data_IF_628895459249
#
_entry.id   IF_628895459249
#
_cell.length_a   1.000
_cell.length_b   1.000
_cell.length_c   1.000
_cell.angle_alpha   90.00
_cell.angle_beta   90.00
_cell.angle_gamma   90.00
#
_symmetry.space_group_name_H-M   'P 1'
#
loop_
_entity.id
_entity.type
_entity.pdbx_description
1 polymer ?
#
# COMPACT_ATOMS: atom_id res chain seq x y z
N UNK A 1 -44.41 -23.54 15.69
CA UNK A 1 -44.18 -23.73 14.27
C UNK A 1 -43.94 -21.76 13.80
N UNK A 2 -42.37 -21.80 13.95
CA UNK A 2 -42.19 -20.31 13.19
C UNK A 2 -40.69 -20.76 13.21
N UNK A 3 -40.71 -20.91 11.60
CA UNK A 3 -39.33 -20.96 11.27
C UNK A 3 -38.98 -19.48 10.59
N UNK A 4 -37.94 -18.85 11.43
CA UNK A 4 -37.62 -17.65 10.62
C UNK A 4 -35.95 -18.24 9.98
N UNK A 5 -36.59 -17.93 8.76
CA UNK A 5 -35.47 -18.66 7.81
C UNK A 5 -35.25 -17.23 6.69
N UNK A 6 -33.89 -16.98 6.64
CA UNK A 6 -33.22 -16.42 5.68
C UNK A 6 -33.25 -14.62 5.82
N UNK A 7 -32.14 -14.22 6.47
CA UNK A 7 -31.35 -12.97 6.19
C UNK A 7 -29.68 -13.14 6.13
N UNK A 8 -29.35 -13.62 6.37
CA UNK A 8 -28.31 -13.63 6.95
C UNK A 8 -26.75 -14.59 6.44
N UNK A 9 -27.53 -15.26 5.18
CA UNK A 9 -26.53 -16.09 4.48
C UNK A 9 -26.10 -15.78 3.31
N UNK A 10 -26.08 -14.24 2.52
CA UNK A 10 -26.05 -13.72 1.57
C UNK A 10 -25.13 -13.06 1.25
N UNK A 11 -23.74 -13.03 1.82
CA UNK A 11 -22.74 -11.81 1.45
C UNK A 11 -20.88 -12.41 1.90
N UNK A 12 -21.25 -13.94 2.63
CA UNK A 12 -19.84 -14.36 3.14
C UNK A 12 -19.12 -14.82 1.92
N UNK A 13 -17.99 -14.67 1.37
CA UNK A 13 -16.50 -14.78 1.08
C UNK A 13 -16.19 -16.09 1.50
N UNK A 14 -16.27 -17.18 0.90
CA UNK A 14 -15.41 -18.31 1.83
C UNK A 14 -13.93 -18.24 2.00
N UNK A 15 -13.34 -18.81 3.34
CA UNK A 15 -11.53 -18.63 3.60
C UNK A 15 -11.21 -18.89 2.48
N UNK A 16 -10.54 -19.83 2.07
CA UNK A 16 -9.99 -20.83 1.90
C UNK A 16 -9.08 -20.47 0.58
N UNK A 17 -10.29 -20.16 -0.82
CA UNK A 17 -9.99 -19.70 -1.97
C UNK A 17 -8.81 -18.47 -2.13
N UNK A 18 -10.05 -17.17 -1.15
CA UNK A 18 -9.02 -15.82 -0.96
C UNK A 18 -8.04 -16.05 -0.26
N UNK A 19 -7.71 -16.91 0.92
CA UNK A 19 -6.53 -16.76 1.64
C UNK A 19 -5.26 -17.81 1.33
N UNK A 20 -5.79 -18.55 0.19
CA UNK A 20 -4.53 -19.18 -0.53
C UNK A 20 -3.93 -17.93 -1.46
N UNK A 21 -4.93 -17.49 -2.18
CA UNK A 21 -4.50 -16.96 -2.91
C UNK A 21 -4.01 -15.62 -3.03
N UNK A 22 -4.48 -14.85 -1.85
CA UNK A 22 -3.57 -13.76 -1.09
C UNK A 22 -2.15 -14.35 -0.64
N UNK A 23 -2.12 -14.97 0.25
CA UNK A 23 -1.06 -15.60 0.52
C UNK A 23 -0.17 -16.09 -0.35
N UNK A 24 0.08 -16.87 -1.71
CA UNK A 24 0.20 -16.92 -2.64
C UNK A 24 0.74 -15.81 -3.28
N UNK A 25 -0.22 -14.73 -3.48
CA UNK A 25 0.33 -13.45 -4.08
C UNK A 25 1.52 -13.13 -3.62
N UNK A 26 0.99 -12.46 -1.84
CA UNK A 26 2.13 -12.02 -1.45
C UNK A 26 3.47 -12.64 -0.95
N UNK A 27 3.31 -14.20 -1.01
CA UNK A 27 4.63 -14.46 -1.42
C UNK A 27 5.19 -14.77 -2.18
N UNK A 28 4.90 -14.49 -3.52
CA UNK A 28 5.27 -13.95 -4.89
C UNK A 28 6.23 -12.68 -4.96
N UNK A 29 5.24 -11.65 -4.29
CA UNK A 29 5.56 -10.56 -4.02
C UNK A 29 7.13 -10.12 -3.35
N UNK A 30 6.98 -11.26 -2.23
CA UNK A 30 7.41 -11.31 -1.22
C UNK A 30 9.33 -11.63 -1.38
N UNK A 31 9.19 -13.11 -2.38
CA UNK A 31 10.36 -13.72 -3.15
C UNK A 31 10.92 -12.54 -3.83
N UNK A 32 10.24 -11.66 -5.27
CA UNK A 32 10.48 -10.60 -5.92
C UNK A 32 11.16 -10.13 -5.04
N UNK A 33 10.38 -9.13 -4.03
CA UNK A 33 11.69 -7.99 -3.71
C UNK A 33 12.81 -8.39 -2.90
N UNK A 34 12.62 -9.88 -2.37
CA UNK A 34 13.88 -10.47 -2.20
C UNK A 34 15.24 -10.87 -2.75
N UNK A 35 14.63 -11.07 -4.23
CA UNK A 35 15.51 -11.55 -5.70
C UNK A 35 15.97 -9.79 -6.16
N UNK A 36 15.36 -9.34 -6.12
CA UNK A 36 15.78 -7.51 -6.32
C UNK A 36 16.80 -7.10 -5.71
N UNK A 37 16.65 -7.03 -4.08
CA UNK A 37 17.16 -6.77 -3.57
C UNK A 37 18.64 -7.09 -3.02
N UNK A 38 18.70 -8.57 -3.56
CA UNK A 38 19.65 -9.40 -3.61
C UNK A 38 20.75 -8.37 -4.73
N UNK A 39 19.55 -8.37 -6.15
CA UNK A 39 20.44 -8.22 -7.45
C UNK A 39 20.76 -5.99 -7.33
N UNK A 40 20.34 -5.19 -6.23
CA UNK A 40 20.60 -3.76 -5.86
C UNK A 40 21.76 -4.11 -4.72
N UNK A 41 21.88 -5.24 -3.98
CA UNK A 41 23.00 -5.31 -2.78
C UNK A 41 22.20 -4.94 -1.72
N UNK A 42 22.60 -5.98 -0.79
CA UNK A 42 21.79 -5.78 0.67
C UNK A 42 23.27 -5.75 2.01
N UNK A 43 24.49 -5.54 1.23
CA UNK A 43 25.80 -5.09 2.36
C UNK A 43 26.04 -3.83 2.30
N UNK A 44 26.55 -3.76 3.37
CA UNK A 44 26.92 -2.25 3.63
C UNK A 44 27.86 -1.23 2.80
N UNK A 45 27.92 -0.63 2.54
CA UNK A 45 28.85 0.60 1.95
C UNK A 45 29.68 1.46 2.78
N UNK A 46 30.48 2.09 1.98
CA UNK A 46 31.05 3.39 2.70
C UNK A 46 30.37 4.34 3.48
N UNK A 47 29.36 4.70 2.44
CA UNK A 47 28.48 5.88 2.57
C UNK A 47 26.98 5.10 3.53
N UNK A 48 26.78 4.01 3.84
CA UNK A 48 25.62 3.48 4.50
C UNK A 48 25.78 2.21 4.11
N UNK A 49 24.06 1.44 4.46
CA UNK A 49 23.36 -0.08 4.01
C UNK A 49 23.27 0.52 2.36
N UNK A 50 23.47 -0.67 1.62
CA UNK A 50 22.89 -0.20 -0.08
C UNK A 50 21.45 0.00 0.10
N UNK A 51 20.75 0.18 -0.87
CA UNK A 51 19.58 0.33 -0.87
C UNK A 51 18.55 -0.82 -0.99
N UNK A 52 19.06 -2.00 -1.42
CA UNK A 52 18.97 -3.77 -1.42
C UNK A 52 18.38 -3.90 0.46
N UNK A 53 19.05 -3.18 1.18
CA UNK A 53 19.59 -3.77 2.48
C UNK A 53 18.08 -3.70 3.53
N UNK A 54 17.35 -2.59 3.11
CA UNK A 54 16.72 -2.75 4.03
C UNK A 54 14.76 -3.38 3.35
N UNK A 55 14.58 -3.26 2.25
CA UNK A 55 14.10 -4.15 1.57
C UNK A 55 13.92 -5.78 1.38
N UNK A 56 15.62 -6.22 1.99
CA UNK A 56 15.57 -7.83 1.70
C UNK A 56 15.20 -8.46 3.06
N UNK A 57 15.09 -7.70 4.40
CA UNK A 57 14.72 -7.90 5.64
C UNK A 57 13.19 -8.01 5.41
N UNK A 58 12.44 -6.90 5.18
CA UNK A 58 11.16 -7.34 5.12
C UNK A 58 10.68 -7.62 3.90
N UNK A 59 11.01 -8.06 2.77
CA UNK A 59 11.13 -9.00 1.74
C UNK A 59 11.09 -10.47 2.74
N UNK A 60 11.96 -11.15 3.10
CA UNK A 60 12.10 -11.73 4.25
C UNK A 60 10.87 -12.05 5.21
N UNK A 61 10.66 -11.00 6.09
CA UNK A 61 9.49 -10.93 6.73
C UNK A 61 8.34 -11.35 6.22
N UNK A 62 8.11 -10.67 5.23
CA UNK A 62 6.85 -11.13 4.31
C UNK A 62 6.34 -12.38 3.58
N UNK A 63 7.80 -13.26 3.59
CA UNK A 63 8.00 -14.63 2.85
C UNK A 63 7.72 -15.28 3.75
N UNK A 64 8.37 -14.75 4.85
CA UNK A 64 8.10 -16.26 6.30
C UNK A 64 6.53 -16.19 6.59
N UNK A 65 5.82 -15.10 6.85
CA UNK A 65 4.14 -14.88 7.31
C UNK A 65 3.31 -15.18 6.31
N UNK A 66 3.54 -15.00 4.44
CA UNK A 66 2.60 -15.54 3.76
C UNK A 66 2.95 -16.59 3.61
N UNK A 67 4.18 -17.77 3.32
CA UNK A 67 4.49 -18.89 3.38
C UNK A 67 3.89 -19.85 4.70
N UNK A 68 4.22 -19.31 6.08
CA UNK A 68 3.19 -19.68 7.22
C UNK A 68 1.94 -19.73 6.82
N UNK A 69 0.98 -18.82 6.70
CA UNK A 69 0.12 -18.60 6.16
C UNK A 69 -0.75 -19.96 4.95
N UNK A 70 0.38 -19.91 4.08
CA UNK A 70 0.24 -20.48 3.09
C UNK A 70 0.13 -22.08 3.13
N UNK A 71 1.39 -22.47 3.60
CA UNK A 71 0.99 -23.61 4.36
C UNK A 71 -0.03 -24.41 5.18
N UNK A 72 -0.42 -22.93 6.19
CA UNK A 72 -1.52 -23.79 7.50
C UNK A 72 -2.75 -23.60 6.39
N UNK A 73 -2.83 -22.73 5.57
CA UNK A 73 -4.24 -22.78 4.47
C UNK A 73 -4.19 -24.00 3.57
N UNK A 74 -2.98 -25.27 3.47
CA UNK A 74 -3.02 -25.99 2.47
C UNK A 74 -3.05 -27.05 3.43
N UNK A 75 -2.63 -27.53 4.55
CA UNK A 75 -2.57 -28.56 5.62
C UNK A 75 -3.98 -28.35 6.48
N UNK A 76 -4.72 -27.06 6.56
CA UNK A 76 -5.79 -27.52 7.75
C UNK A 76 -7.37 -28.05 6.76
N UNK A 77 -7.45 -29.20 5.87
CA UNK A 77 -8.23 -29.81 5.04
C UNK A 77 -9.63 -29.80 5.92
N UNK A 78 -9.71 -29.88 7.25
CA UNK A 78 -11.00 -29.94 8.05
C UNK A 78 -11.39 -28.66 8.54
N UNK A 79 -10.51 -27.88 8.98
CA UNK A 79 -10.94 -26.68 9.82
C UNK A 79 -11.54 -25.61 8.39
N UNK A 80 -12.62 -25.13 8.57
CA UNK A 80 -13.57 -24.61 7.19
C UNK A 80 -13.82 -23.22 8.10
N UNK A 81 -13.15 -22.22 8.29
CA UNK A 81 -13.48 -20.95 8.74
C UNK A 81 -14.14 -20.45 7.70
N UNK A 82 -15.20 -20.18 8.26
CA UNK A 82 -16.29 -19.49 7.29
C UNK A 82 -16.21 -17.78 6.57
N UNK A 83 -15.27 -17.68 7.78
CA UNK A 83 -15.23 -16.01 6.99
C UNK A 83 -13.72 -15.88 6.39
N UNK A 84 -13.84 -14.85 5.13
CA UNK A 84 -12.32 -14.50 4.79
C UNK A 84 -12.30 -13.11 5.16
N UNK A 85 -13.12 -12.33 5.06
CA UNK A 85 -13.64 -10.76 5.13
C UNK A 85 -15.58 -10.35 4.67
N UNK A 86 -15.73 -9.90 5.11
CA UNK A 86 -16.90 -9.36 4.63
C UNK A 86 -17.02 -8.41 3.14
N UNK A 87 -18.21 -8.02 2.62
CA UNK A 87 -17.90 -7.34 1.25
C UNK A 87 -18.07 -5.96 2.38
N UNK A 88 -18.43 -5.84 3.06
CA UNK A 88 -18.17 -4.20 3.47
C UNK A 88 -16.45 -4.09 4.11
N UNK A 89 -15.49 -4.87 4.52
CA UNK A 89 -14.26 -4.84 4.89
C UNK A 89 -13.72 -4.76 3.03
N UNK A 90 -13.92 -5.31 2.19
CA UNK A 90 -13.18 -5.67 0.96
C UNK A 90 -13.67 -4.37 0.45
N UNK A 91 -14.64 -3.26 0.56
CA UNK A 91 -15.11 -2.34 -0.12
C UNK A 91 -14.30 -1.49 0.85
N UNK A 92 -13.67 -1.42 2.16
CA UNK A 92 -12.55 -0.22 2.94
C UNK A 92 -11.51 -1.14 2.32
N UNK A 93 -11.16 -1.85 2.03
CA UNK A 93 -9.49 -1.79 1.11
C UNK A 93 -9.77 -1.29 -0.03
N UNK A 94 -10.55 -1.19 -1.12
CA UNK A 94 -10.65 -0.84 -2.30
C UNK A 94 -10.93 0.46 -2.11
N UNK A 95 -11.24 1.02 -1.07
CA UNK A 95 -11.43 2.64 -0.76
C UNK A 95 -10.35 3.33 -0.52
N UNK A 96 -9.10 2.72 -0.39
CA UNK A 96 -7.36 2.90 -0.06
C UNK A 96 -7.21 2.77 -1.22
N UNK A 97 -6.89 1.48 -1.62
CA UNK A 97 -5.90 0.85 -2.73
C UNK A 97 -6.55 1.79 -3.60
N UNK A 98 -7.49 1.96 -4.56
CA UNK A 98 -7.78 2.77 -5.33
C UNK A 98 -7.08 4.24 -5.88
N UNK A 99 -7.31 4.72 -4.63
CA UNK A 99 -6.76 5.71 -4.64
C UNK A 99 -5.31 6.01 -4.53
N UNK A 100 -4.45 4.58 -4.03
CA UNK A 100 -3.46 4.83 -4.18
C UNK A 100 -2.66 4.49 -5.06
N UNK A 101 -3.59 3.65 -5.75
CA UNK A 101 -2.84 3.33 -7.49
C UNK A 101 -2.77 4.71 -8.22
N UNK A 102 -4.40 5.39 -8.20
CA UNK A 102 -3.90 6.24 -8.94
C UNK A 102 -3.06 7.29 -8.60
N UNK A 103 -2.67 7.46 -7.15
CA UNK A 103 -1.44 8.01 -7.36
C UNK A 103 -0.18 8.17 -7.45
N UNK A 104 0.05 6.92 -7.40
CA UNK A 104 1.43 6.23 -8.18
C UNK A 104 1.40 6.49 -10.08
N UNK A 105 0.30 6.33 -10.65
CA UNK A 105 0.42 6.57 -11.93
C UNK A 105 0.03 8.69 -12.00
N UNK A 106 -0.62 9.09 -11.29
CA UNK A 106 -0.38 10.35 -11.35
C UNK A 106 1.12 10.77 -11.57
N UNK A 107 1.83 10.45 -10.15
CA UNK A 107 3.29 10.81 -10.39
C UNK A 107 4.42 10.81 -11.54
N UNK A 108 4.14 9.64 -12.51
CA UNK A 108 4.36 10.15 -13.64
C UNK A 108 4.32 11.28 -14.72
N UNK A 109 2.86 11.42 -14.50
CA UNK A 109 2.36 12.83 -15.37
C UNK A 109 2.67 14.30 -14.79
N UNK A 110 2.07 14.64 -13.32
CA UNK A 110 2.21 15.50 -12.68
C UNK A 110 3.43 15.75 -11.40
N UNK A 111 3.95 14.58 -11.53
CA UNK A 111 5.15 15.13 -10.46
C UNK A 111 4.73 14.26 -8.96
N UNK A 112 5.22 14.60 -7.89
CA UNK A 112 5.47 13.87 -6.69
C UNK A 112 4.24 14.87 -5.73
N UNK A 113 4.73 15.97 -5.75
CA UNK A 113 4.37 16.64 -4.84
C UNK A 113 2.40 17.06 -5.45
N UNK A 114 2.77 17.57 -7.14
CA UNK A 114 0.97 17.69 -6.98
C UNK A 114 0.14 16.46 -6.90
N UNK A 115 0.46 15.37 -7.38
CA UNK A 115 -0.26 13.99 -7.04
C UNK A 115 -0.58 14.28 -5.31
N UNK A 116 0.78 14.13 -4.74
CA UNK A 116 0.83 14.34 -2.94
C UNK A 116 -0.72 15.12 -2.68
N UNK A 117 -0.63 16.91 -2.96
CA UNK A 117 -1.40 17.48 -2.93
C UNK A 117 -2.92 16.54 -2.82
N UNK A 118 -2.83 16.41 -4.41
CA UNK A 118 -4.44 15.44 -4.54
C UNK A 118 -4.95 14.54 -3.54
N UNK A 119 -3.75 13.37 -3.47
CA UNK A 119 -4.40 12.69 -2.40
C UNK A 119 -4.59 12.85 -1.15
N UNK A 120 -3.81 13.63 -0.65
CA UNK A 120 -4.05 13.90 0.55
C UNK A 120 -5.05 14.69 0.88
N UNK A 121 -5.23 15.46 -0.04
CA UNK A 121 -6.54 16.45 0.05
C UNK A 121 -7.77 15.31 -0.05
N UNK A 122 -7.91 14.39 -0.95
CA UNK A 122 -9.05 13.31 -1.37
C UNK A 122 -9.32 12.64 -0.02
N UNK A 123 -8.06 12.22 0.41
CA UNK A 123 -8.48 11.36 2.19
C UNK A 123 -8.90 12.19 2.89
N UNK A 124 -8.52 13.51 3.46
CA UNK A 124 -8.99 14.63 4.37
C UNK A 124 -10.35 14.48 3.66
N UNK A 125 -10.96 15.11 2.82
CA UNK A 125 -11.81 15.22 2.70
C UNK A 125 -13.01 14.28 2.23
N UNK A 126 -12.58 13.02 1.61
CA UNK A 126 -13.87 11.74 1.43
C UNK A 126 -13.74 11.15 2.35
N UNK A 127 -12.68 10.57 3.09
CA UNK A 127 -12.30 9.46 4.70
C UNK A 127 -12.55 10.08 5.74
N UNK A 128 -11.39 11.52 5.81
CA UNK A 128 -11.59 12.04 7.29
C UNK A 128 -12.54 12.97 7.54
N UNK A 129 -13.79 13.69 6.74
CA UNK A 129 -14.37 14.44 6.64
C UNK A 129 -14.44 16.02 7.34
N UNK A 130 -12.87 16.43 6.94
CA UNK A 130 -12.50 17.94 7.12
C UNK A 130 -12.71 18.96 6.69
N UNK A 131 -12.79 19.97 7.33
CA UNK A 131 -13.01 21.33 6.77
C UNK A 131 -11.46 21.76 5.65
N UNK A 132 -12.10 22.98 4.88
CA UNK A 132 -11.56 23.01 3.23
C UNK A 132 -10.47 23.97 3.61
N UNK A 133 -10.41 24.42 5.13
CA UNK A 133 -8.93 25.28 5.43
C UNK A 133 -7.92 24.67 5.99
N UNK A 134 -8.46 23.19 6.86
CA UNK A 134 -7.10 22.40 7.09
C UNK A 134 -7.31 21.60 5.89
N UNK A 135 -7.98 21.61 5.55
CA UNK A 135 -7.55 20.05 3.87
C UNK A 135 -6.76 21.19 3.56
N UNK A 136 -6.65 22.25 2.66
CA UNK A 136 -5.57 22.99 2.33
C UNK A 136 -4.61 23.47 2.65
N UNK A 137 -4.75 23.55 4.36
CA UNK A 137 -3.22 23.78 4.64
C UNK A 137 -2.42 22.53 4.72
N UNK A 138 -2.98 21.62 5.22
CA UNK A 138 -1.88 20.20 5.34
C UNK A 138 -1.98 19.92 3.85
N UNK A 139 -2.96 20.12 2.80
CA UNK A 139 -2.48 19.36 1.58
C UNK A 139 -1.43 20.12 0.81
N UNK A 140 -0.85 21.52 1.04
CA UNK A 140 -0.28 21.66 0.72
C UNK A 140 1.44 21.70 1.34
N UNK A 141 1.09 21.76 2.61
CA UNK A 141 1.89 22.01 3.45
C UNK A 141 3.13 20.57 4.04
N UNK A 142 2.29 19.52 3.91
CA UNK A 142 2.89 18.26 3.98
C UNK A 142 4.12 17.91 2.33
N UNK A 143 3.49 17.89 1.13
CA UNK A 143 4.39 18.30 0.28
C UNK A 143 5.20 19.06 -0.16
N UNK A 144 5.24 20.65 0.56
CA UNK A 144 6.24 21.52 0.38
C UNK A 144 7.13 21.05 1.84
N UNK A 145 7.02 20.42 3.19
CA UNK A 145 7.86 20.07 3.88
C UNK A 145 8.55 18.77 3.24
N UNK A 146 8.12 17.89 2.92
CA UNK A 146 9.00 16.71 2.02
C UNK A 146 10.09 17.41 0.87
N UNK A 147 9.64 18.23 0.08
CA UNK A 147 10.69 19.33 -0.70
C UNK A 147 11.38 19.99 0.10
N UNK A 148 11.51 20.74 1.06
CA UNK A 148 12.85 21.04 1.90
C UNK A 148 13.45 19.93 2.56
N UNK A 149 12.60 19.35 2.73
CA UNK A 149 13.95 17.84 3.19
C UNK A 149 14.23 17.49 2.18
N UNK A 150 13.77 16.78 1.39
CA UNK A 150 14.62 15.56 0.39
C UNK A 150 15.14 16.45 -0.41
N UNK A 151 14.65 17.86 -1.01
CA UNK A 151 15.44 18.45 -1.96
C UNK A 151 16.07 19.60 -1.54
N UNK A 152 15.91 20.25 -0.44
CA UNK A 152 16.99 21.32 0.15
C UNK A 152 17.72 21.21 1.03
N UNK A 153 17.68 20.15 1.66
CA UNK A 153 18.37 19.30 3.08
C UNK A 153 19.14 18.21 2.45
N UNK A 154 18.31 16.99 2.06
CA UNK A 154 19.32 15.86 1.70
C UNK A 154 19.88 15.98 0.20
N UNK A 155 19.31 17.26 -0.76
CA UNK A 155 19.65 17.15 -1.68
C UNK A 155 19.05 16.12 -2.93
N UNK A 156 18.02 15.34 -2.47
CA UNK A 156 17.48 14.02 -3.48
C UNK A 156 16.60 14.56 -4.30
N UNK A 157 16.44 13.99 -5.40
CA UNK A 157 15.86 14.89 -6.29
C UNK A 157 14.67 14.12 -6.59
N UNK A 158 13.55 14.37 -6.31
CA UNK A 158 12.18 13.95 -6.54
C UNK A 158 11.47 13.89 -7.78
N UNK A 159 10.34 12.79 -8.01
CA UNK A 159 9.65 12.45 -9.50
C UNK A 159 9.13 14.06 -9.48
N UNK A 160 9.51 15.18 -10.60
CA UNK A 160 9.07 16.46 -10.75
C UNK A 160 7.97 16.44 -12.11
N UNK A 161 6.86 16.85 -12.01
CA UNK A 161 5.88 17.04 -13.17
C UNK A 161 6.07 18.33 -13.80
N UNK A 162 5.67 18.76 -14.90
CA UNK A 162 5.49 19.75 -15.76
C UNK A 162 5.07 21.24 -14.85
N UNK A 163 4.38 21.37 -13.42
CA UNK A 163 4.14 22.58 -12.78
C UNK A 163 5.44 22.77 -12.66
N UNK A 164 6.61 22.01 -11.58
CA UNK A 164 7.40 22.16 -11.08
C UNK A 164 8.13 22.33 -11.59
N UNK A 165 8.76 22.21 -12.98
CA UNK A 165 9.30 22.35 -14.03
C UNK A 165 9.13 24.22 -14.35
N UNK A 166 7.42 24.07 -14.62
CA UNK A 166 7.61 25.69 -14.68
C UNK A 166 7.77 26.84 -14.42
N UNK A 167 7.72 26.21 -12.67
CA UNK A 167 8.49 26.67 -11.83
C UNK A 167 9.71 27.33 -11.42
N UNK A 168 10.71 26.43 -11.97
CA UNK A 168 12.28 26.23 -12.08
C UNK A 168 12.48 25.70 -10.77
N UNK A 169 11.71 24.48 -10.28
CA UNK A 169 12.02 24.03 -9.25
C UNK A 169 12.32 22.47 -9.21
#
# INVERSE_FOLDING_TARGET
MTQEKGADDASVVGSRGPEVGVAAFLFAIGALVVGDSLRVGIGWADDGPRSGYFPFYIGLMLLGSSGYILVRALLSWRATRTEFASREQIGMVFAVFVPMVVYVALIAGIGIYVASFLLIAYFMRRHGRYGWPVTVAVSVAVPLAFFLVFERWFLVLLPKGPLERAFGL
#
